data_IF_631853613112
#
_entry.id   IF_631853613112
#
_cell.length_a   1.000
_cell.length_b   1.000
_cell.length_c   1.000
_cell.angle_alpha   90.00
_cell.angle_beta   90.00
_cell.angle_gamma   90.00
#
_symmetry.space_group_name_H-M   'P 1'
#
loop_
_entity.id
_entity.type
_entity.pdbx_description
1 polymer ?
#
# COMPACT_ATOMS: atom_id res chain seq x y z
N UNK A 1 -33.39 26.38 -49.62
CA UNK A 1 -32.74 26.84 -48.32
C UNK A 1 -33.97 25.82 -47.05
N UNK A 2 -32.92 24.78 -46.07
CA UNK A 2 -31.43 24.43 -45.91
C UNK A 2 -31.21 23.12 -45.31
N UNK A 3 -30.77 22.41 -45.92
CA UNK A 3 -30.42 21.20 -44.87
C UNK A 3 -28.79 21.09 -44.08
N UNK A 4 -29.49 20.19 -43.14
CA UNK A 4 -28.46 19.54 -42.84
C UNK A 4 -29.21 19.14 -41.55
N UNK A 5 -28.88 17.45 -41.50
CA UNK A 5 -28.66 16.79 -40.61
C UNK A 5 -27.86 15.22 -40.68
N UNK A 6 -26.92 14.81 -41.94
CA UNK A 6 -26.49 14.07 -41.54
C UNK A 6 -24.74 13.88 -40.83
N UNK A 7 -25.13 15.15 -40.33
CA UNK A 7 -23.28 15.20 -39.17
C UNK A 7 -23.38 14.47 -37.67
N UNK A 8 -24.56 14.41 -37.61
CA UNK A 8 -24.71 14.04 -36.32
C UNK A 8 -24.24 12.27 -36.20
N UNK A 9 -25.14 11.82 -37.25
CA UNK A 9 -25.04 10.41 -37.42
C UNK A 9 -23.65 9.74 -37.44
N UNK A 10 -22.81 10.42 -38.44
CA UNK A 10 -21.29 10.21 -38.64
C UNK A 10 -20.32 10.38 -37.33
N UNK A 11 -20.60 11.47 -36.46
CA UNK A 11 -19.82 11.55 -35.01
C UNK A 11 -20.05 11.29 -33.93
N UNK A 12 -21.26 9.85 -34.37
CA UNK A 12 -21.62 9.06 -32.94
C UNK A 12 -20.74 7.92 -33.48
N UNK A 13 -20.98 7.64 -34.98
CA UNK A 13 -20.34 6.45 -35.39
C UNK A 13 -18.66 5.65 -35.45
N UNK A 14 -17.95 7.16 -35.35
CA UNK A 14 -16.61 7.64 -34.97
C UNK A 14 -16.41 7.37 -33.93
N UNK A 15 -17.24 7.89 -32.70
CA UNK A 15 -17.02 7.84 -30.99
C UNK A 15 -16.66 6.57 -30.64
N UNK A 16 -17.67 5.68 -31.24
CA UNK A 16 -17.93 3.70 -30.84
C UNK A 16 -16.99 3.30 -31.39
N UNK A 17 -16.29 4.33 -32.61
CA UNK A 17 -15.25 2.90 -32.95
C UNK A 17 -13.64 3.40 -32.25
N UNK A 18 -13.61 4.81 -31.79
CA UNK A 18 -12.59 4.86 -30.75
C UNK A 18 -12.83 4.29 -29.57
N UNK A 19 -14.08 3.96 -28.85
CA UNK A 19 -14.09 3.49 -28.03
C UNK A 19 -13.73 2.01 -27.52
N UNK A 20 -14.11 1.59 -28.77
CA UNK A 20 -13.66 0.27 -29.30
C UNK A 20 -11.91 -0.37 -29.74
N UNK A 21 -11.49 0.36 -29.98
CA UNK A 21 -10.17 0.44 -30.20
C UNK A 21 -9.49 0.70 -28.81
N UNK A 22 -9.52 1.50 -27.74
CA UNK A 22 -9.43 1.91 -26.59
C UNK A 22 -9.96 0.36 -25.82
N UNK A 23 -10.55 0.25 -25.63
CA UNK A 23 -10.81 -1.07 -25.21
C UNK A 23 -10.25 -2.70 -25.91
N UNK A 24 -10.28 -2.77 -27.10
CA UNK A 24 -8.95 -3.44 -27.52
C UNK A 24 -7.63 -3.66 -27.44
N UNK A 25 -7.04 -2.52 -26.97
CA UNK A 25 -5.56 -1.75 -26.75
C UNK A 25 -5.47 -1.95 -25.28
N UNK A 26 -6.51 -1.96 -24.75
CA UNK A 26 -6.30 -2.48 -22.74
C UNK A 26 -6.27 -4.34 -22.39
N UNK A 27 -6.44 -4.98 -23.45
CA UNK A 27 -6.40 -6.14 -23.96
C UNK A 27 -5.12 -6.93 -23.76
N UNK A 28 -4.50 -6.08 -25.01
CA UNK A 28 -2.85 -6.25 -25.05
C UNK A 28 -1.80 -5.41 -24.54
N UNK A 29 -1.42 -5.58 -23.19
CA UNK A 29 -0.24 -6.16 -22.53
C UNK A 29 0.34 -4.96 -22.62
N UNK A 30 0.78 -4.31 -21.24
CA UNK A 30 2.13 -3.95 -20.76
C UNK A 30 3.08 -2.70 -20.79
N UNK A 31 3.48 -2.21 -20.35
CA UNK A 31 3.68 -1.10 -19.18
C UNK A 31 4.48 -0.27 -19.71
N UNK A 32 3.91 1.19 -20.19
CA UNK A 32 4.65 2.67 -20.41
C UNK A 32 5.04 3.08 -18.68
N UNK A 33 6.34 2.44 -18.82
CA UNK A 33 7.30 3.38 -17.95
C UNK A 33 7.33 4.22 -17.36
N UNK A 34 6.48 4.47 -15.98
CA UNK A 34 6.74 5.73 -15.05
C UNK A 34 8.37 5.39 -14.70
N UNK A 35 9.07 6.27 -15.17
CA UNK A 35 10.54 6.78 -14.63
C UNK A 35 10.03 6.49 -12.89
N UNK A 36 11.08 5.99 -12.53
CA UNK A 36 10.95 5.66 -11.00
C UNK A 36 10.84 6.61 -10.31
N UNK A 37 9.77 7.63 -10.49
CA UNK A 37 9.44 8.63 -9.01
C UNK A 37 10.33 8.06 -8.13
N UNK A 38 11.37 8.10 -7.09
CA UNK A 38 11.18 7.62 -6.13
C UNK A 38 10.04 8.33 -5.05
N UNK A 39 8.89 7.32 -5.23
CA UNK A 39 7.79 7.40 -4.64
C UNK A 39 9.00 7.35 -3.26
N UNK A 40 8.90 8.47 -2.60
CA UNK A 40 9.44 8.41 -0.87
C UNK A 40 8.26 7.79 -0.26
N UNK A 41 9.02 6.57 -0.45
CA UNK A 41 7.61 5.23 0.20
C UNK A 41 6.43 6.22 1.20
N UNK A 42 5.74 6.01 1.43
CA UNK A 42 5.03 6.39 2.36
C UNK A 42 5.49 5.55 3.18
N UNK A 43 6.75 5.58 4.56
CA UNK A 43 7.41 5.32 5.30
C UNK A 43 6.37 3.90 5.76
N UNK A 44 7.01 2.75 5.54
CA UNK A 44 6.04 1.86 5.42
C UNK A 44 5.26 1.56 6.63
N UNK A 45 4.15 2.07 7.18
CA UNK A 45 3.37 2.01 8.40
C UNK A 45 3.33 0.78 8.50
N UNK A 46 3.22 0.08 9.56
CA UNK A 46 2.39 -1.14 9.41
C UNK A 46 1.23 -1.21 10.16
N UNK A 47 0.74 -2.03 9.34
CA UNK A 47 -0.98 -2.13 9.28
C UNK A 47 -1.13 -2.92 10.33
N UNK A 48 -2.71 -2.84 10.68
CA UNK A 48 -3.03 -3.21 11.71
C UNK A 48 -3.12 -4.56 11.93
N UNK A 49 -2.91 -5.60 11.02
CA UNK A 49 -2.59 -6.79 11.27
C UNK A 49 -1.21 -7.41 12.11
N UNK A 50 -0.29 -6.34 11.03
CA UNK A 50 1.23 -6.53 11.74
C UNK A 50 1.32 -6.22 13.49
N UNK A 51 0.80 -4.97 13.39
CA UNK A 51 0.79 -4.66 15.11
C UNK A 51 0.19 -5.65 15.83
N UNK A 52 -1.23 -5.74 15.27
CA UNK A 52 -1.93 -7.29 15.87
C UNK A 52 -0.45 -8.38 16.47
N UNK A 53 0.20 -8.79 15.51
CA UNK A 53 0.80 -9.86 15.80
C UNK A 53 2.18 -9.28 16.38
N UNK A 54 2.83 -8.38 16.18
CA UNK A 54 3.64 -8.00 18.09
C UNK A 54 2.93 -7.62 18.69
N UNK A 55 1.69 -7.28 18.95
CA UNK A 55 1.27 -7.50 20.42
C UNK A 55 1.25 -8.76 20.92
N UNK A 56 0.31 -10.13 20.07
CA UNK A 56 0.61 -11.55 20.34
C UNK A 56 1.70 -11.88 20.80
N UNK A 57 3.07 -11.72 20.23
CA UNK A 57 4.52 -12.35 20.40
C UNK A 57 5.13 -11.81 21.23
N UNK A 58 4.55 -10.61 22.16
CA UNK A 58 4.92 -9.60 23.30
C UNK A 58 4.11 -10.08 24.31
N UNK A 59 2.94 -10.81 23.97
CA UNK A 59 1.89 -11.58 25.09
C UNK A 59 2.62 -13.02 25.56
N UNK A 60 3.10 -13.72 24.00
CA UNK A 60 3.62 -14.95 23.85
C UNK A 60 4.88 -14.67 25.00
N UNK A 61 5.57 -13.36 25.29
CA UNK A 61 6.97 -13.72 25.76
C UNK A 61 6.89 -12.77 27.17
N UNK A 62 5.39 -13.31 27.76
CA UNK A 62 5.20 -12.65 28.78
C UNK A 62 4.97 -11.07 29.15
N UNK A 63 5.28 -10.30 28.36
CA UNK A 63 5.10 -9.06 28.35
C UNK A 63 3.82 -7.92 28.96
N UNK A 64 4.23 -7.36 29.93
CA UNK A 64 2.51 -6.49 29.37
C UNK A 64 3.04 -5.49 28.23
N UNK A 65 1.47 -4.83 28.19
CA UNK A 65 1.29 -4.20 27.19
C UNK A 65 2.29 -2.73 27.22
N UNK A 66 2.73 -2.39 28.44
CA UNK A 66 3.43 -1.39 28.80
C UNK A 66 4.56 -1.49 28.56
N UNK A 67 5.24 -2.90 29.30
CA UNK A 67 6.45 -3.07 29.15
C UNK A 67 6.72 -2.83 27.61
N UNK A 68 6.32 -3.93 26.64
CA UNK A 68 5.99 -3.63 25.05
C UNK A 68 6.25 -2.14 24.54
N UNK A 69 6.00 -2.22 25.58
CA UNK A 69 5.54 0.21 24.92
C UNK A 69 6.94 0.32 24.83
N UNK A 70 7.45 -0.20 26.42
CA UNK A 70 8.72 1.15 27.00
C UNK A 70 10.20 -0.17 25.83
N UNK A 71 9.65 -1.44 25.74
CA UNK A 71 10.40 -1.85 24.66
C UNK A 71 10.66 -1.62 23.24
N UNK A 72 9.30 -1.00 22.55
CA UNK A 72 9.41 -0.22 21.08
C UNK A 72 10.11 0.82 21.27
N UNK A 73 10.30 1.55 22.36
CA UNK A 73 10.59 2.97 22.93
C UNK A 73 12.54 2.90 22.57
N UNK A 74 12.46 1.87 23.72
CA UNK A 74 14.36 1.44 23.73
C UNK A 74 14.75 1.34 22.48
N UNK A 75 13.97 0.83 22.15
CA UNK A 75 14.38 -0.13 20.26
C UNK A 75 14.77 0.82 19.20
N UNK A 76 13.66 1.85 19.03
CA UNK A 76 13.39 2.60 18.25
C UNK A 76 13.36 4.02 18.28
N UNK A 77 13.46 4.21 19.52
CA UNK A 77 12.75 5.96 20.08
C UNK A 77 11.96 6.17 19.52
N UNK A 78 10.47 5.25 19.41
CA UNK A 78 9.09 5.61 19.08
C UNK A 78 8.18 5.54 19.97
N UNK A 79 7.47 6.46 20.43
CA UNK A 79 6.44 6.15 21.81
C UNK A 79 4.93 5.05 21.40
N UNK A 80 5.41 5.18 19.74
CA UNK A 80 4.08 4.37 19.35
C UNK A 80 4.47 3.42 18.14
N UNK A 81 3.69 2.39 18.28
CA UNK A 81 3.81 0.98 17.34
C UNK A 81 3.41 1.43 15.88
N UNK A 82 2.37 2.49 16.06
CA UNK A 82 1.70 2.57 14.46
C UNK A 82 3.01 3.48 13.67
N UNK A 83 3.75 4.12 14.11
CA UNK A 83 5.03 4.78 13.49
C UNK A 83 6.04 4.68 13.10
N UNK A 84 6.27 2.58 13.90
CA UNK A 84 7.71 1.95 13.29
C UNK A 84 7.00 1.76 11.68
N UNK A 85 8.13 1.51 11.16
CA UNK A 85 8.94 1.00 9.76
C UNK A 85 8.83 -0.22 10.20
N UNK A 86 8.75 -0.97 8.75
CA UNK A 86 8.91 -2.24 8.58
C UNK A 86 10.17 -3.18 9.11
N UNK A 87 11.11 -2.41 9.20
CA UNK A 87 12.67 -2.52 9.38
C UNK A 87 12.69 -2.88 11.15
N UNK A 88 11.90 -1.36 11.34
CA UNK A 88 11.93 -1.27 13.20
C UNK A 88 11.15 -2.99 13.83
N UNK A 89 9.99 -2.87 13.34
CA UNK A 89 9.05 -3.90 13.81
C UNK A 89 9.45 -5.31 13.13
N UNK A 90 10.55 -5.31 12.33
CA UNK A 90 11.12 -6.76 12.05
C UNK A 90 11.97 -7.18 13.51
N UNK A 91 12.70 -6.06 13.97
CA UNK A 91 13.72 -5.58 14.97
C UNK A 91 13.48 -6.01 16.36
N UNK A 92 11.92 -5.58 16.71
CA UNK A 92 10.95 -5.66 17.87
C UNK A 92 10.61 -7.16 17.81
N UNK A 93 10.19 -8.05 16.63
CA UNK A 93 9.96 -8.66 17.02
C UNK A 93 10.78 -10.22 16.95
N UNK A 94 12.37 -10.22 16.17
CA UNK A 94 13.20 -10.97 16.40
C UNK A 94 13.76 -10.55 18.63
N UNK A 95 13.54 -9.09 18.77
CA UNK A 95 13.75 -9.36 20.57
C UNK A 95 12.90 -9.90 20.82
N UNK A 96 11.56 -9.72 20.72
CA UNK A 96 10.64 -10.51 21.74
C UNK A 96 10.28 -11.98 21.27
N UNK A 97 11.01 -12.36 20.39
CA UNK A 97 11.04 -14.14 20.23
C UNK A 97 12.42 -14.53 20.99
N UNK A 98 13.50 -13.84 20.94
CA UNK A 98 14.68 -14.38 21.73
C UNK A 98 14.26 -14.79 23.01
N UNK A 99 13.37 -13.25 23.73
CA UNK A 99 12.95 -12.95 25.38
C UNK A 99 11.59 -14.54 25.88
N UNK A 100 10.91 -14.95 24.21
CA UNK A 100 10.20 -16.02 24.28
C UNK A 100 10.62 -17.52 24.30
N UNK A 101 11.91 -17.42 24.10
CA UNK A 101 12.98 -18.85 24.19
C UNK A 101 12.97 -18.87 25.12
#
# INVERSE_FOLDING_TARGET
MNAPNTQHLASALQKASDALGQAAAALRGEPSADPPQRSSAPAELLTGRQLGAIHAIGRRAGLSRDDLAHLVVDLTGKSDLTRLSKAEASTVIDRLNEMAA
#
